data_IF_445733270699
#
_entry.id   IF_445733270699
#
_cell.length_a   1.000
_cell.length_b   1.000
_cell.length_c   1.000
_cell.angle_alpha   90.00
_cell.angle_beta   90.00
_cell.angle_gamma   90.00
#
_symmetry.space_group_name_H-M   'P 1'
#
loop_
_entity.id
_entity.type
_entity.pdbx_description
1 polymer ?
#
# COMPACT_ATOMS: atom_id res chain seq x y z
N UNK A 1 -36.98 18.30 -46.58
CA UNK A 1 -36.71 19.40 -45.78
C UNK A 1 -36.55 18.47 -43.93
N UNK A 2 -35.28 18.31 -43.57
CA UNK A 2 -35.14 17.16 -43.20
C UNK A 2 -34.75 18.49 -41.96
N UNK A 3 -34.66 18.11 -40.44
CA UNK A 3 -34.60 18.85 -39.45
C UNK A 3 -33.41 18.52 -38.83
N UNK A 4 -32.41 19.24 -38.16
CA UNK A 4 -31.11 19.03 -37.75
C UNK A 4 -31.15 18.43 -36.07
N UNK A 5 -30.84 17.54 -36.09
CA UNK A 5 -30.37 16.75 -35.38
C UNK A 5 -29.62 17.66 -33.87
N UNK A 6 -30.04 17.24 -32.38
CA UNK A 6 -29.58 18.12 -31.52
C UNK A 6 -27.78 17.87 -30.90
N UNK A 7 -26.97 18.49 -30.70
CA UNK A 7 -25.96 18.05 -30.63
C UNK A 7 -25.77 17.35 -28.92
N UNK A 8 -24.87 16.22 -28.60
CA UNK A 8 -25.18 16.27 -26.95
C UNK A 8 -24.50 16.95 -26.25
N UNK A 9 -24.87 17.78 -24.97
CA UNK A 9 -24.27 18.67 -24.32
C UNK A 9 -23.11 17.80 -23.57
N UNK A 10 -21.96 17.95 -23.24
CA UNK A 10 -21.02 17.35 -22.24
C UNK A 10 -21.57 17.11 -21.17
N UNK A 11 -21.29 16.04 -20.79
CA UNK A 11 -21.64 16.40 -19.12
C UNK A 11 -20.61 16.70 -18.22
N UNK A 12 -20.76 17.21 -17.09
CA UNK A 12 -19.55 18.42 -16.49
C UNK A 12 -18.41 16.84 -15.98
N UNK A 13 -17.38 17.54 -16.18
CA UNK A 13 -16.35 16.54 -15.93
C UNK A 13 -16.01 17.05 -14.66
N UNK A 14 -16.33 15.99 -13.79
CA UNK A 14 -15.56 15.66 -12.36
C UNK A 14 -14.30 16.34 -11.80
N UNK A 15 -14.06 17.10 -11.59
CA UNK A 15 -12.59 17.98 -10.99
C UNK A 15 -13.03 17.37 -9.22
N UNK A 16 -12.10 16.29 -9.85
CA UNK A 16 -11.32 15.78 -8.18
C UNK A 16 -10.95 16.59 -7.72
N UNK A 17 -11.58 17.53 -6.41
CA UNK A 17 -11.13 18.01 -5.30
C UNK A 17 -9.93 17.15 -4.59
N UNK A 18 -8.25 17.85 -4.75
CA UNK A 18 -7.51 16.85 -3.91
C UNK A 18 -8.06 17.62 -2.40
N UNK A 19 -8.14 15.82 -2.03
CA UNK A 19 -9.20 16.06 -0.41
C UNK A 19 -7.48 16.68 0.71
N UNK A 20 -7.46 17.76 0.97
CA UNK A 20 -6.38 18.14 1.83
C UNK A 20 -5.62 16.81 2.83
N UNK A 21 -4.16 16.82 2.74
CA UNK A 21 -3.63 15.58 3.56
C UNK A 21 -3.68 16.15 5.06
N UNK A 22 -4.28 15.17 5.73
CA UNK A 22 -4.73 15.24 7.24
C UNK A 22 -3.33 15.39 7.85
N UNK A 23 -3.38 16.12 9.03
CA UNK A 23 -1.87 17.00 9.51
C UNK A 23 -0.67 15.48 9.90
N UNK A 24 -1.75 14.40 10.63
CA UNK A 24 -1.35 13.23 11.27
C UNK A 24 -0.35 12.55 9.97
N UNK A 25 -0.51 12.48 8.70
CA UNK A 25 -0.43 12.38 7.82
C UNK A 25 0.77 12.44 7.19
N UNK A 26 0.50 13.75 7.39
CA UNK A 26 1.68 14.65 6.41
C UNK A 26 3.34 14.40 6.06
N UNK A 27 3.65 14.24 7.55
CA UNK A 27 5.03 13.51 7.22
C UNK A 27 5.38 12.92 6.41
N UNK A 28 4.62 11.38 6.32
CA UNK A 28 4.72 10.79 5.46
C UNK A 28 3.84 10.38 4.03
N UNK A 29 3.61 11.52 3.68
CA UNK A 29 2.87 12.24 2.20
C UNK A 29 3.68 11.58 1.19
N UNK A 30 4.50 11.52 1.43
CA UNK A 30 5.49 10.69 0.27
C UNK A 30 4.98 9.65 -0.23
N UNK A 31 4.46 8.85 0.59
CA UNK A 31 4.10 7.37 0.04
C UNK A 31 2.65 7.88 -1.04
N UNK A 32 1.80 8.65 -0.73
CA UNK A 32 0.73 8.52 -1.45
C UNK A 32 0.57 8.63 -2.90
N UNK A 33 -0.02 7.99 -3.40
CA UNK A 33 -0.28 7.13 -4.86
C UNK A 33 -0.09 6.02 -5.00
N UNK A 34 0.42 5.90 -6.70
CA UNK A 34 0.49 4.84 -7.06
C UNK A 34 2.01 4.52 -7.73
N UNK A 35 2.69 2.97 -6.92
CA UNK A 35 3.91 2.99 -6.84
C UNK A 35 4.12 1.42 -7.90
N UNK A 36 4.28 1.59 -9.06
CA UNK A 36 4.85 0.01 -9.20
C UNK A 36 6.56 0.00 -10.00
N UNK A 37 6.84 -1.61 -10.10
CA UNK A 37 8.29 -1.51 -9.81
C UNK A 37 8.61 -3.32 -10.61
N UNK A 38 9.40 -3.82 -9.91
CA UNK A 38 9.82 -4.97 -10.13
C UNK A 38 10.61 -5.93 -8.82
N UNK A 39 10.43 -6.66 -7.94
CA UNK A 39 11.32 -7.15 -7.27
C UNK A 39 11.82 -8.48 -7.66
N UNK A 40 12.62 -8.85 -6.83
CA UNK A 40 13.80 -10.16 -6.36
C UNK A 40 13.44 -10.78 -5.12
N UNK A 41 12.54 -12.42 -4.94
CA UNK A 41 12.11 -13.04 -4.07
C UNK A 41 13.22 -14.23 -3.79
N UNK A 42 13.23 -13.90 -2.75
CA UNK A 42 14.24 -15.64 -2.61
C UNK A 42 14.24 -16.04 -0.71
N UNK A 43 15.04 -17.44 -1.02
CA UNK A 43 14.72 -17.79 0.98
C UNK A 43 15.49 -18.87 0.85
N UNK A 44 16.29 -18.64 2.30
CA UNK A 44 16.76 -20.63 1.66
C UNK A 44 16.51 -21.54 1.28
N UNK A 45 14.99 -22.04 1.15
CA UNK A 45 14.46 -23.07 0.83
C UNK A 45 13.65 -22.96 -0.51
N UNK A 46 13.48 -21.74 -0.75
CA UNK A 46 12.90 -21.14 -2.29
C UNK A 46 13.68 -20.81 -2.90
N UNK A 47 14.29 -21.15 -4.14
CA UNK A 47 14.78 -20.70 -5.34
C UNK A 47 14.31 -19.21 -5.48
N UNK A 48 15.21 -18.15 -6.18
CA UNK A 48 15.16 -16.69 -6.40
C UNK A 48 14.41 -16.87 -7.59
N UNK A 49 12.88 -15.86 -7.35
CA UNK A 49 12.28 -15.29 -8.55
C UNK A 49 11.87 -14.15 -8.61
N UNK A 50 11.72 -13.27 -9.58
CA UNK A 50 11.68 -12.16 -9.96
C UNK A 50 9.68 -11.76 -10.33
N UNK A 51 9.44 -10.76 -9.97
CA UNK A 51 7.81 -10.31 -10.00
C UNK A 51 7.75 -9.41 -10.75
N UNK A 52 6.52 -8.45 -10.82
CA UNK A 52 6.02 -7.21 -10.98
C UNK A 52 5.22 -6.57 -9.31
N UNK A 53 5.64 -5.54 -9.06
CA UNK A 53 4.55 -5.13 -8.10
C UNK A 53 3.93 -3.72 -7.97
N UNK A 54 3.01 -4.04 -7.70
CA UNK A 54 1.92 -2.13 -7.60
C UNK A 54 1.73 -2.23 -5.96
N UNK A 55 2.15 -0.92 -5.82
CA UNK A 55 1.68 -0.60 -4.62
C UNK A 55 0.81 0.61 -4.37
N UNK A 56 -0.38 0.96 -3.73
CA UNK A 56 -1.55 1.70 -3.58
C UNK A 56 -1.81 2.70 -2.48
N UNK A 57 -1.20 3.69 -2.13
CA UNK A 57 -1.33 4.18 -0.52
C UNK A 57 -2.09 5.34 -0.95
N UNK A 58 -3.22 5.52 -0.06
CA UNK A 58 -4.81 6.22 -0.27
C UNK A 58 -4.95 6.75 0.70
N UNK A 59 -5.76 8.05 1.40
CA UNK A 59 -6.62 8.67 2.60
C UNK A 59 -7.36 9.31 2.04
N UNK A 60 -8.06 9.20 3.16
CA UNK A 60 -9.64 10.25 3.19
C UNK A 60 -8.86 11.58 4.03
N UNK A 61 -9.34 12.72 4.08
CA UNK A 61 -8.80 13.86 4.92
C UNK A 61 -9.37 13.94 6.32
N UNK A 62 -10.05 12.96 6.47
CA UNK A 62 -10.78 12.60 7.98
C UNK A 62 -9.97 12.21 8.90
N UNK A 63 -9.23 11.13 8.64
CA UNK A 63 -8.56 10.40 9.65
C UNK A 63 -7.00 10.29 9.30
N UNK A 64 -5.84 10.06 10.55
CA UNK A 64 -4.61 10.19 10.60
C UNK A 64 -4.58 8.43 9.96
N UNK A 65 -5.06 7.94 8.81
CA UNK A 65 -4.67 6.52 8.17
C UNK A 65 -4.78 6.46 6.66
N UNK A 66 -3.82 5.75 6.18
CA UNK A 66 -3.24 5.99 5.15
C UNK A 66 -3.71 3.90 4.79
N UNK A 67 -4.79 3.96 4.00
CA UNK A 67 -5.26 2.96 3.12
C UNK A 67 -3.92 1.95 2.26
N UNK A 68 -3.78 1.28 2.49
CA UNK A 68 -2.70 0.21 1.53
C UNK A 68 -3.41 -0.62 1.03
N UNK A 69 -2.54 -0.65 -0.23
CA UNK A 69 -3.11 -2.30 -1.28
C UNK A 69 -1.90 -2.52 -1.95
N UNK A 70 -1.46 -3.62 -1.91
CA UNK A 70 -0.36 -4.63 -2.92
C UNK A 70 -0.58 -5.56 -4.21
N UNK A 71 -0.25 -5.55 -4.71
CA UNK A 71 -0.52 -6.47 -6.00
C UNK A 71 0.87 -7.31 -6.57
N UNK A 72 1.22 -8.62 -6.41
CA UNK A 72 2.09 -8.92 -7.70
C UNK A 72 1.55 -9.90 -8.27
N UNK A 73 2.53 -9.84 -9.69
CA UNK A 73 2.40 -10.69 -11.22
C UNK A 73 3.40 -11.30 -11.33
N UNK A 74 3.70 -12.59 -11.74
CA UNK A 74 4.71 -13.20 -12.67
C UNK A 74 5.55 -12.03 -13.53
N UNK A 75 6.46 -11.99 -13.73
CA UNK A 75 7.15 -11.34 -14.54
C UNK A 75 6.88 -11.38 -16.29
N UNK A 76 6.73 -12.80 -16.40
CA UNK A 76 6.28 -13.00 -18.05
C UNK A 76 5.35 -13.42 -18.56
N UNK A 77 4.33 -13.71 -17.79
CA UNK A 77 3.34 -14.37 -17.74
C UNK A 77 2.25 -13.96 -17.53
N UNK A 78 2.15 -12.55 -16.51
CA UNK A 78 1.43 -11.53 -16.09
C UNK A 78 0.05 -11.83 -14.98
N UNK A 79 0.43 -13.43 -14.53
CA UNK A 79 -0.47 -14.20 -14.21
C UNK A 79 -0.14 -13.51 -12.60
N UNK A 80 -1.07 -13.13 -11.75
CA UNK A 80 -1.33 -13.31 -10.38
C UNK A 80 -0.81 -13.87 -9.56
N UNK A 81 -0.22 -12.85 -8.40
CA UNK A 81 0.41 -13.99 -7.43
C UNK A 81 -0.09 -13.45 -6.17
N UNK A 82 0.85 -13.06 -5.12
CA UNK A 82 0.81 -12.60 -4.09
C UNK A 82 -0.25 -11.21 -3.68
N UNK A 83 -1.03 -10.79 -2.87
CA UNK A 83 -1.84 -9.77 -2.68
C UNK A 83 -1.74 -9.26 -0.97
N UNK A 84 -1.59 -7.98 -0.54
CA UNK A 84 -2.25 -7.83 0.69
C UNK A 84 -2.31 -6.52 1.16
N UNK A 85 -3.29 -6.03 1.76
CA UNK A 85 -3.71 -4.80 2.15
C UNK A 85 -4.16 -4.38 3.73
N UNK A 86 -3.74 -3.22 3.85
CA UNK A 86 -4.03 -3.01 5.18
C UNK A 86 -4.23 -1.24 5.54
N UNK A 87 -3.63 -1.05 6.69
CA UNK A 87 -3.77 0.44 7.34
C UNK A 87 -2.26 0.58 7.89
N UNK A 88 -1.74 1.85 7.80
CA UNK A 88 -0.49 2.76 7.89
C UNK A 88 -1.31 3.80 8.91
N UNK A 89 -0.55 3.84 10.38
CA UNK A 89 -1.34 4.95 11.03
C UNK A 89 -0.09 5.58 11.84
N UNK A 90 0.28 6.65 11.53
CA UNK A 90 1.80 7.56 11.96
C UNK A 90 1.21 7.99 13.31
N UNK A 91 2.04 8.35 14.41
CA UNK A 91 1.86 9.41 15.05
C UNK A 91 2.59 10.80 14.96
N UNK A 92 2.16 11.48 15.77
CA UNK A 92 3.23 13.12 15.70
C UNK A 92 4.44 12.82 16.35
N UNK A 93 5.00 11.82 17.67
CA UNK A 93 5.69 11.26 17.98
C UNK A 93 7.03 10.96 17.60
N UNK A 94 6.63 10.31 15.96
CA UNK A 94 7.67 9.61 15.17
C UNK A 94 7.39 8.14 14.91
N UNK A 95 6.39 7.84 16.20
CA UNK A 95 5.79 6.39 15.96
C UNK A 95 5.06 5.68 15.04
N UNK A 96 4.79 4.71 14.23
CA UNK A 96 3.95 4.14 13.67
C UNK A 96 3.44 2.66 13.86
N UNK A 97 1.96 2.37 13.65
CA UNK A 97 1.73 1.16 13.50
C UNK A 97 1.15 0.47 12.18
N UNK A 98 1.59 -0.74 11.76
CA UNK A 98 1.07 -1.09 10.25
C UNK A 98 0.29 -2.21 10.73
N UNK A 99 -0.76 -2.62 10.17
CA UNK A 99 -1.76 -3.89 10.34
C UNK A 99 -1.96 -4.18 8.91
N UNK A 100 -1.87 -5.60 8.39
CA UNK A 100 -1.48 -5.98 6.69
C UNK A 100 -2.45 -7.20 7.50
N UNK A 101 -3.82 -7.84 6.31
CA UNK A 101 -3.77 -9.31 5.52
C UNK A 101 -3.59 -9.46 4.38
N UNK A 102 -3.12 -10.76 4.46
CA UNK A 102 -2.01 -11.49 3.11
C UNK A 102 -2.80 -12.29 2.52
N UNK A 103 -3.33 -12.57 1.06
CA UNK A 103 -3.94 -13.60 0.28
C UNK A 103 -4.23 -14.92 0.89
N UNK A 104 -2.71 -14.89 1.45
CA UNK A 104 -2.07 -16.66 1.84
C UNK A 104 -2.85 -16.59 3.17
N UNK A 105 -3.40 -15.87 3.52
CA UNK A 105 -4.50 -16.16 5.32
C UNK A 105 -3.47 -15.73 6.33
N UNK A 106 -1.90 -15.14 6.05
CA UNK A 106 -1.35 -14.20 7.28
C UNK A 106 -1.50 -12.96 7.59
N UNK A 107 -1.96 -12.56 9.02
CA UNK A 107 -2.08 -11.15 9.25
C UNK A 107 -0.82 -10.93 10.11
N UNK A 108 -0.57 -9.46 10.07
CA UNK A 108 0.73 -9.12 10.92
C UNK A 108 -0.12 -7.66 11.64
N UNK A 109 0.64 -7.28 12.45
CA UNK A 109 0.71 -6.32 13.39
C UNK A 109 2.09 -5.95 13.56
N UNK A 110 2.70 -4.68 12.83
CA UNK A 110 3.84 -4.31 12.62
C UNK A 110 4.31 -2.45 13.74
N UNK A 111 5.01 -2.27 14.20
CA UNK A 111 5.48 -1.52 15.02
C UNK A 111 6.66 -0.90 14.55
N UNK A 112 6.83 0.39 14.79
CA UNK A 112 8.11 1.14 14.44
C UNK A 112 8.02 2.62 14.55
N UNK A 113 8.74 2.96 14.04
CA UNK A 113 9.56 4.49 13.50
C UNK A 113 9.50 5.07 12.23
N UNK A 114 9.48 6.05 11.90
CA UNK A 114 9.55 7.10 10.63
C UNK A 114 10.33 8.31 10.87
N UNK A 115 11.16 8.55 10.03
CA UNK A 115 11.98 9.72 10.02
C UNK A 115 11.46 10.65 8.31
N UNK A 116 10.54 11.53 8.62
CA UNK A 116 10.49 12.50 7.23
C UNK A 116 11.01 12.91 6.77
N UNK A 117 12.32 13.01 7.40
CA UNK A 117 13.23 13.73 6.65
C UNK A 117 14.23 13.35 5.87
N UNK A 118 14.61 11.81 6.25
CA UNK A 118 15.71 11.21 5.55
C UNK A 118 14.27 9.75 4.85
N UNK A 119 12.73 9.79 4.96
CA UNK A 119 12.14 9.28 4.13
C UNK A 119 11.82 7.71 4.14
N UNK A 120 12.60 7.36 6.07
CA UNK A 120 12.45 5.99 6.13
C UNK A 120 11.64 6.03 7.18
N UNK A 121 11.49 4.57 6.95
CA UNK A 121 10.48 3.90 8.11
C UNK A 121 11.08 2.46 8.20
N UNK A 122 10.97 2.33 9.62
CA UNK A 122 11.45 1.38 9.50
C UNK A 122 10.11 0.72 10.87
N UNK A 123 9.79 -0.92 11.13
CA UNK A 123 8.97 -1.45 11.51
C UNK A 123 9.27 -2.81 11.23
N UNK A 124 9.04 -3.49 12.57
CA UNK A 124 9.15 -4.71 13.12
C UNK A 124 7.93 -5.22 13.39
N UNK A 125 7.71 -6.70 13.18
CA UNK A 125 6.24 -7.36 13.45
C UNK A 125 6.30 -7.71 14.81
N UNK A 126 4.94 -7.65 15.51
CA UNK A 126 4.72 -7.64 17.40
C UNK A 126 3.64 -8.98 17.33
N UNK A 127 3.24 -9.05 16.14
CA UNK A 127 2.77 -9.99 15.78
C UNK A 127 2.44 -10.94 14.20
N UNK A 128 2.38 -12.03 14.43
CA UNK A 128 2.30 -12.71 13.01
C UNK A 128 1.25 -13.69 13.10
N UNK A 129 0.36 -13.67 12.56
CA UNK A 129 -0.83 -14.46 13.24
C UNK A 129 -1.24 -15.62 12.09
N UNK A 130 -1.85 -16.74 12.33
CA UNK A 130 -2.00 -17.74 11.51
C UNK A 130 -1.10 -18.07 10.43
N UNK A 131 0.49 -18.24 10.49
CA UNK A 131 1.70 -18.59 9.91
C UNK A 131 1.71 -19.92 10.61
N UNK A 132 1.94 -20.48 9.41
CA UNK A 132 2.48 -22.05 9.85
C UNK A 132 3.49 -22.35 10.47
N UNK A 133 4.49 -21.44 10.20
CA UNK A 133 6.15 -21.14 10.71
C UNK A 133 6.14 -20.24 11.00
N UNK A 134 6.13 -19.74 12.38
CA UNK A 134 6.81 -18.38 13.00
C UNK A 134 8.28 -18.44 13.43
N UNK A 135 8.81 -18.21 12.79
CA UNK A 135 10.51 -17.89 13.50
C UNK A 135 10.67 -16.85 13.73
N UNK A 136 10.44 -16.86 15.16
CA UNK A 136 11.28 -15.98 16.28
C UNK A 136 12.87 -16.18 15.98
N UNK A 137 13.48 -15.25 15.84
CA UNK A 137 14.73 -15.22 15.63
C UNK A 137 15.38 -14.46 16.95
N UNK A 138 15.10 -14.82 17.98
CA UNK A 138 15.77 -14.49 19.29
C UNK A 138 17.15 -14.40 19.17
N UNK A 139 17.96 -12.35 19.00
CA UNK A 139 19.25 -12.44 18.78
C UNK A 139 19.72 -12.32 20.88
#
# INVERSE_FOLDING_TARGET
MESPTPTPTPAPSSSSSASAVHPGIAPISYLLGTWRGQGEGGFPTINSFSYIEELHFSHNSSKPVIAYSQKTWKLHSGEPMHSESGYWRPRPDGTIEVVIAQSTGLVEVLKGEYDAEEKVIRLQSELVGNASKVIYTDY
#
